data_IF_492387592040
#
_entry.id   IF_492387592040
#
_cell.length_a   1.000
_cell.length_b   1.000
_cell.length_c   1.000
_cell.angle_alpha   90.00
_cell.angle_beta   90.00
_cell.angle_gamma   90.00
#
_symmetry.space_group_name_H-M   'P 1'
#
loop_
_entity.id
_entity.type
_entity.pdbx_description
1 polymer ?
#
# COMPACT_ATOMS: atom_id res chain seq x y z
N UNK A 1 -17.90 -15.64 -12.60
CA UNK A 1 -18.34 -15.00 -11.37
C UNK A 1 -17.79 -14.85 -10.91
N UNK A 2 -17.16 -13.29 -9.75
CA UNK A 2 -16.50 -13.60 -8.71
C UNK A 2 -17.66 -13.61 -7.95
N UNK A 3 -17.10 -15.11 -6.06
CA UNK A 3 -17.47 -15.22 -5.08
C UNK A 3 -17.51 -13.99 -4.37
N UNK A 4 -18.67 -13.83 -3.88
CA UNK A 4 -18.90 -12.86 -2.76
C UNK A 4 -18.81 -13.17 -0.96
N UNK A 5 -18.10 -12.84 -0.43
CA UNK A 5 -18.61 -13.45 0.78
C UNK A 5 -19.45 -11.98 1.69
N UNK A 6 -20.18 -12.32 2.82
CA UNK A 6 -20.92 -11.35 3.54
C UNK A 6 -20.63 -11.23 4.69
N UNK A 7 -19.85 -10.42 5.19
CA UNK A 7 -19.29 -9.67 6.30
C UNK A 7 -20.26 -8.45 7.19
N UNK A 8 -20.23 -8.96 8.54
CA UNK A 8 -21.45 -8.18 9.27
C UNK A 8 -20.73 -7.31 9.59
N UNK A 9 -20.70 -5.58 9.78
CA UNK A 9 -19.46 -5.17 10.20
C UNK A 9 -20.41 -4.12 11.02
N UNK A 10 -19.99 -3.78 12.34
CA UNK A 10 -19.95 -2.90 13.32
C UNK A 10 -19.75 -1.24 12.71
N UNK A 11 -20.20 -0.48 12.28
CA UNK A 11 -19.76 1.05 12.23
C UNK A 11 -20.05 2.17 12.85
N UNK A 12 -19.31 3.38 13.26
CA UNK A 12 -20.30 4.63 14.20
C UNK A 12 -21.11 4.63 13.11
N UNK A 13 -22.30 5.57 13.88
CA UNK A 13 -23.10 6.55 13.23
C UNK A 13 -22.95 7.25 11.98
N UNK A 14 -21.57 8.44 12.73
CA UNK A 14 -20.80 9.55 12.12
C UNK A 14 -20.43 8.59 10.74
N UNK A 15 -19.58 7.82 10.36
CA UNK A 15 -19.12 6.70 9.59
C UNK A 15 -20.28 6.38 8.49
N UNK A 16 -21.35 6.01 9.27
CA UNK A 16 -22.78 5.72 8.23
C UNK A 16 -23.03 6.97 7.25
N UNK A 17 -23.44 7.98 7.95
CA UNK A 17 -24.03 9.34 7.39
C UNK A 17 -22.83 9.64 6.34
N UNK A 18 -21.52 9.51 7.09
CA UNK A 18 -20.76 10.03 5.29
C UNK A 18 -20.64 8.91 4.56
N UNK A 19 -20.52 7.67 4.76
CA UNK A 19 -20.82 6.84 3.38
C UNK A 19 -22.09 6.55 2.92
N UNK A 20 -23.41 7.32 3.26
CA UNK A 20 -24.40 7.55 2.80
C UNK A 20 -24.51 8.41 1.50
N UNK A 21 -23.74 9.37 2.05
CA UNK A 21 -22.86 11.32 1.38
C UNK A 21 -22.44 10.42 0.05
N UNK A 22 -21.81 9.84 0.02
CA UNK A 22 -20.79 9.39 -0.96
C UNK A 22 -21.48 8.32 -2.02
N UNK A 23 -22.02 7.27 -1.40
CA UNK A 23 -23.16 6.63 -2.31
C UNK A 23 -23.64 7.57 -2.69
N UNK A 24 -24.70 8.62 -2.58
CA UNK A 24 -25.55 9.43 -2.97
C UNK A 24 -25.20 10.17 -4.67
N UNK A 25 -23.39 10.81 -4.14
CA UNK A 25 -22.98 11.66 -5.22
C UNK A 25 -22.11 10.94 -6.27
N UNK A 26 -21.92 9.46 -5.75
CA UNK A 26 -21.29 8.73 -6.53
C UNK A 26 -22.14 7.56 -7.39
N UNK A 27 -23.02 7.45 -6.78
CA UNK A 27 -24.35 6.51 -7.40
C UNK A 27 -24.36 5.14 -7.48
N UNK A 28 -23.32 4.77 -6.43
CA UNK A 28 -22.91 3.46 -6.03
C UNK A 28 -23.50 2.60 -4.78
N UNK A 29 -23.86 1.88 -4.61
CA UNK A 29 -24.03 1.29 -3.30
C UNK A 29 -23.16 1.33 -2.33
N UNK A 30 -23.91 1.24 -1.05
CA UNK A 30 -23.51 1.15 0.02
C UNK A 30 -22.20 -0.24 0.50
N UNK A 31 -22.73 -0.90 0.13
CA UNK A 31 -22.12 -1.86 0.09
C UNK A 31 -20.83 -2.40 -0.62
N UNK A 32 -21.54 -2.17 -2.14
CA UNK A 32 -19.78 -1.76 -2.74
C UNK A 32 -19.27 -0.91 -2.69
N UNK A 33 -19.17 0.44 -1.60
CA UNK A 33 -18.29 1.56 -1.31
C UNK A 33 -17.49 0.50 -0.02
N UNK A 34 -18.22 0.19 1.02
CA UNK A 34 -17.83 -0.44 2.10
C UNK A 34 -16.69 -1.66 1.47
N UNK A 35 -17.10 -2.66 0.66
CA UNK A 35 -16.41 -3.67 -0.01
C UNK A 35 -15.12 -2.81 -0.45
N UNK A 36 -15.05 -2.51 -0.96
CA UNK A 36 -13.86 -1.20 -1.64
C UNK A 36 -12.84 -0.65 -0.84
N UNK A 37 -13.52 0.11 0.12
CA UNK A 37 -12.79 0.51 1.43
C UNK A 37 -12.09 -0.77 2.23
N UNK A 38 -12.79 -1.65 2.57
CA UNK A 38 -11.92 -2.66 2.97
C UNK A 38 -11.04 -3.54 2.18
N UNK A 39 -11.14 -3.77 1.00
CA UNK A 39 -10.27 -4.37 0.32
C UNK A 39 -8.89 -3.49 -0.10
N UNK A 40 -9.32 -2.23 -0.23
CA UNK A 40 -8.54 -1.42 -0.23
C UNK A 40 -7.43 -1.14 1.13
N UNK A 41 -7.69 -1.48 2.07
CA UNK A 41 -7.31 -1.55 3.42
C UNK A 41 -6.54 -2.64 4.00
N UNK A 42 -7.44 -4.01 3.45
CA UNK A 42 -6.49 -5.39 3.76
C UNK A 42 -5.11 -5.37 2.53
N UNK A 43 -5.04 -4.43 1.51
CA UNK A 43 -4.20 -5.24 0.56
C UNK A 43 -3.00 -4.40 0.74
N UNK A 44 -3.26 -3.12 1.54
CA UNK A 44 -2.05 -2.28 1.97
C UNK A 44 -1.72 -2.82 3.17
N UNK A 45 -2.13 -2.97 3.80
CA UNK A 45 -2.18 -3.59 5.23
C UNK A 45 -0.89 -5.01 5.46
N UNK A 46 -1.72 -5.76 4.64
CA UNK A 46 -1.04 -7.01 3.99
C UNK A 46 0.18 -6.85 3.12
N UNK A 47 0.73 -6.02 2.77
CA UNK A 47 1.82 -5.92 1.93
C UNK A 47 2.92 -5.12 3.01
N UNK A 48 2.59 -4.51 3.72
CA UNK A 48 2.93 -4.39 5.16
C UNK A 48 3.65 -5.05 5.90
N UNK A 49 2.73 -6.31 6.17
CA UNK A 49 2.76 -7.11 7.04
C UNK A 49 3.61 -7.60 6.75
N UNK A 50 3.80 -8.53 5.82
CA UNK A 50 4.35 -9.49 4.91
C UNK A 50 6.10 -8.60 4.69
N UNK A 51 6.06 -7.48 4.25
CA UNK A 51 7.25 -6.79 4.25
C UNK A 51 7.75 -6.57 5.36
N UNK A 52 7.49 -6.32 6.22
CA UNK A 52 7.92 -6.34 7.60
C UNK A 52 8.65 -8.42 8.01
N UNK A 53 7.80 -8.79 7.55
CA UNK A 53 7.99 -10.38 8.27
C UNK A 53 9.52 -10.75 7.38
N UNK A 54 9.15 -10.45 5.96
CA UNK A 54 9.91 -10.80 5.24
C UNK A 54 11.46 -10.15 5.42
N UNK A 55 11.30 -8.60 5.86
CA UNK A 55 12.49 -7.92 6.33
C UNK A 55 13.24 -8.57 7.41
N UNK A 56 12.67 -8.50 8.39
CA UNK A 56 12.43 -9.64 10.02
C UNK A 56 13.59 -10.81 9.73
N UNK A 57 12.55 -11.47 8.93
CA UNK A 57 13.74 -12.78 8.35
C UNK A 57 14.75 -12.81 7.80
N UNK A 58 14.66 -11.85 6.67
CA UNK A 58 15.84 -11.54 6.45
C UNK A 58 17.33 -11.09 6.73
N UNK A 59 16.99 -10.17 7.56
CA UNK A 59 17.86 -9.78 8.85
C UNK A 59 18.37 -10.67 9.76
N UNK A 60 17.32 -11.63 10.14
CA UNK A 60 17.70 -12.45 11.05
C UNK A 60 18.53 -14.00 10.70
N UNK A 61 18.36 -14.51 9.06
CA UNK A 61 19.33 -14.94 8.11
C UNK A 61 20.52 -14.37 7.39
N UNK A 62 21.00 -12.94 8.07
CA UNK A 62 22.18 -12.25 7.71
C UNK A 62 22.03 -12.06 5.89
N UNK A 63 20.73 -11.84 5.54
CA UNK A 63 20.82 -11.32 4.54
C UNK A 63 20.03 -10.26 3.95
N UNK A 64 21.24 -9.13 5.11
CA UNK A 64 21.39 -8.19 4.71
C UNK A 64 22.63 -7.30 4.23
N UNK A 65 22.83 -6.38 3.68
CA UNK A 65 24.00 -5.54 2.58
C UNK A 65 24.40 -4.75 3.80
N UNK A 66 25.64 -4.39 3.78
CA UNK A 66 26.21 -3.14 4.93
C UNK A 66 26.39 -1.78 4.71
N UNK A 67 25.62 -1.26 5.39
CA UNK A 67 25.42 0.15 5.43
C UNK A 67 26.74 1.29 4.14
N UNK A 68 27.74 0.76 4.32
CA UNK A 68 29.02 1.42 3.69
C UNK A 68 28.29 1.06 1.84
N UNK A 69 28.63 -0.10 1.75
CA UNK A 69 27.81 -0.51 0.51
C UNK A 69 26.66 0.27 -0.40
N UNK A 70 25.35 -0.05 0.63
CA UNK A 70 23.88 0.55 0.29
C UNK A 70 24.34 1.92 0.28
N UNK A 71 25.20 3.31 0.52
CA UNK A 71 25.83 4.40 0.26
C UNK A 71 26.61 4.58 -0.62
N UNK A 72 27.25 3.37 -1.13
CA UNK A 72 28.32 3.38 -2.59
C UNK A 72 27.22 3.24 -3.80
N UNK A 73 26.29 2.46 -3.26
CA UNK A 73 25.33 2.36 -4.47
C UNK A 73 24.34 3.26 -4.74
N UNK A 74 23.67 3.88 -3.62
CA UNK A 74 22.24 5.06 -3.69
C UNK A 74 23.44 5.88 -4.43
N UNK A 75 24.63 6.20 -3.97
CA UNK A 75 25.68 7.58 -4.84
C UNK A 75 25.42 7.43 -6.57
N UNK A 76 25.77 6.45 -6.52
CA UNK A 76 26.39 5.66 -7.61
C UNK A 76 24.74 6.15 -9.06
N UNK A 77 24.02 5.45 -8.27
CA UNK A 77 22.52 5.91 -9.11
C UNK A 77 21.92 7.22 -9.20
N UNK A 78 22.34 7.65 -8.19
CA UNK A 78 21.97 9.43 -8.32
C UNK A 78 23.16 10.34 -9.20
N UNK A 79 24.60 9.61 -9.23
CA UNK A 79 25.51 10.71 -10.17
C UNK A 79 24.90 10.17 -12.13
N UNK A 80 24.13 8.58 -11.83
CA UNK A 80 23.78 8.09 -13.38
C UNK A 80 22.53 9.15 -13.70
N UNK A 81 21.79 9.09 -12.73
CA UNK A 81 20.46 9.81 -13.41
C UNK A 81 21.00 11.41 -13.42
N UNK A 82 21.43 11.66 -12.63
CA UNK A 82 22.12 13.55 -13.18
C UNK A 82 22.94 13.36 -14.22
N UNK A 83 23.41 12.72 -15.17
CA UNK A 83 24.65 12.69 -16.12
C UNK A 83 23.21 12.72 -17.26
N UNK A 84 22.80 11.60 -17.37
CA UNK A 84 21.26 11.17 -18.22
C UNK A 84 20.06 12.60 -18.33
N UNK A 85 20.34 13.17 -17.51
CA UNK A 85 19.35 14.36 -16.84
C UNK A 85 20.22 15.25 -18.24
N UNK A 86 21.67 15.64 -17.81
CA UNK A 86 22.07 16.92 -18.45
C UNK A 86 22.81 16.00 -19.75
N UNK A 87 22.69 15.17 -20.19
CA UNK A 87 22.62 14.44 -21.81
C UNK A 87 21.30 14.92 -22.62
N UNK A 88 19.92 14.96 -22.19
CA UNK A 88 18.55 15.15 -22.30
C UNK A 88 18.42 16.44 -22.94
N UNK A 89 19.26 17.42 -22.21
CA UNK A 89 18.63 19.08 -22.62
C UNK A 89 20.05 19.58 -23.23
#
# INVERSE_FOLDING_TARGET
MVASTTVTIRVRPDVKEKLDRIAAGTRRSKSFLAGEAVAAYVDRELEIIEGIKRGVADAEAGRVVSHEQVMADARQIISEARKSRADRR
#
